data_IF_735514699614
#
_entry.id   IF_735514699614
#
_cell.length_a   1.000
_cell.length_b   1.000
_cell.length_c   1.000
_cell.angle_alpha   90.00
_cell.angle_beta   90.00
_cell.angle_gamma   90.00
#
_symmetry.space_group_name_H-M   'P 1'
#
loop_
_entity.id
_entity.type
_entity.pdbx_description
1 polymer ?
#
# COMPACT_ATOMS: atom_id res chain seq x y z
N UNK A 1 16.66 -2.12 35.04
CA UNK A 1 17.04 -3.11 33.53
C UNK A 1 16.32 -3.84 32.92
N UNK A 2 15.29 -3.08 31.61
CA UNK A 2 14.35 -4.06 31.62
C UNK A 2 13.82 -4.06 30.11
N UNK A 3 14.28 -5.81 29.71
CA UNK A 3 14.68 -6.37 28.44
C UNK A 3 13.20 -6.12 27.85
N UNK A 4 13.31 -5.61 27.05
CA UNK A 4 12.32 -5.81 26.22
C UNK A 4 11.63 -7.19 25.64
N UNK A 5 10.31 -7.52 26.06
CA UNK A 5 9.55 -8.73 25.41
C UNK A 5 9.68 -8.90 24.01
N UNK A 6 10.34 -8.94 23.62
CA UNK A 6 10.16 -9.42 21.69
C UNK A 6 9.13 -10.48 21.22
N UNK A 7 8.25 -9.92 20.75
CA UNK A 7 7.21 -10.26 20.73
C UNK A 7 7.36 -11.06 19.58
N UNK A 8 6.65 -12.67 20.33
CA UNK A 8 7.02 -13.96 19.59
C UNK A 8 5.94 -13.77 18.23
N UNK A 9 6.82 -13.82 17.10
CA UNK A 9 6.39 -13.82 15.65
C UNK A 9 5.73 -14.77 15.35
N UNK A 10 4.32 -14.70 15.20
CA UNK A 10 3.34 -15.36 14.46
C UNK A 10 4.15 -15.92 13.41
N UNK A 11 4.74 -17.17 13.15
CA UNK A 11 5.33 -17.54 12.06
C UNK A 11 4.48 -18.50 11.34
N UNK A 12 4.07 -16.94 10.67
CA UNK A 12 3.37 -17.45 9.01
C UNK A 12 3.89 -19.11 8.54
N UNK A 13 2.74 -19.84 8.05
CA UNK A 13 3.23 -21.12 7.44
C UNK A 13 4.12 -20.93 6.41
N UNK A 14 4.99 -22.31 6.21
CA UNK A 14 5.75 -22.09 4.75
C UNK A 14 4.76 -22.12 3.52
N UNK A 15 4.26 -21.02 2.90
CA UNK A 15 3.58 -20.87 1.88
C UNK A 15 4.30 -21.24 0.87
N UNK A 16 5.28 -21.09 0.80
CA UNK A 16 6.50 -21.68 -0.86
C UNK A 16 6.09 -22.70 -1.57
N UNK A 17 5.83 -24.18 -0.93
CA UNK A 17 5.22 -24.99 -1.39
C UNK A 17 3.78 -24.68 -2.44
N UNK A 18 2.43 -24.28 -0.92
CA UNK A 18 1.13 -23.86 -1.97
C UNK A 18 1.26 -23.34 -3.43
N UNK A 19 2.06 -22.84 -3.28
CA UNK A 19 2.19 -21.38 -4.38
C UNK A 19 3.20 -22.02 -5.56
N UNK A 20 3.71 -23.07 -5.54
CA UNK A 20 4.50 -23.57 -6.48
C UNK A 20 3.60 -25.11 -7.20
N UNK A 21 2.85 -25.72 -6.06
CA UNK A 21 1.38 -26.47 -6.55
C UNK A 21 0.57 -25.98 -7.20
N UNK A 22 0.03 -24.97 -7.01
CA UNK A 22 -0.91 -23.82 -7.84
C UNK A 22 -0.63 -23.78 -8.66
N UNK A 23 0.69 -23.33 -9.14
CA UNK A 23 1.45 -23.26 -10.93
C UNK A 23 1.52 -24.80 -11.57
N UNK A 24 1.52 -25.64 -10.47
CA UNK A 24 2.40 -26.97 -11.50
C UNK A 24 0.84 -27.25 -11.75
N UNK A 25 -0.97 -27.50 -10.84
CA UNK A 25 -1.76 -27.81 -11.28
C UNK A 25 -2.69 -26.56 -12.47
N UNK A 26 -1.87 -25.37 -12.37
CA UNK A 26 -2.42 -24.43 -13.43
C UNK A 26 -1.83 -24.70 -14.94
N UNK A 27 -0.26 -24.69 -14.97
CA UNK A 27 -0.12 -25.69 -15.78
C UNK A 27 -0.57 -26.76 -16.90
N UNK A 28 -0.73 -27.88 -15.53
CA UNK A 28 -1.37 -29.03 -16.07
C UNK A 28 -2.65 -28.63 -16.58
N UNK A 29 -3.72 -27.92 -16.18
CA UNK A 29 -4.64 -27.45 -16.28
C UNK A 29 -4.92 -26.84 -17.88
N UNK A 30 -3.73 -25.94 -18.11
CA UNK A 30 -3.71 -25.60 -19.35
C UNK A 30 -3.53 -26.19 -20.55
N UNK A 31 -2.66 -26.91 -20.27
CA UNK A 31 -2.09 -28.07 -21.22
C UNK A 31 -2.72 -29.04 -21.62
N UNK A 32 -4.02 -29.29 -20.51
CA UNK A 32 -5.36 -29.89 -21.08
C UNK A 32 -5.99 -29.72 -21.81
N UNK A 33 -6.80 -28.30 -21.09
CA UNK A 33 -7.58 -27.51 -21.36
C UNK A 33 -7.43 -26.76 -22.51
N UNK A 34 -6.26 -26.65 -23.14
CA UNK A 34 -6.06 -25.59 -24.66
C UNK A 34 -6.05 -26.95 -25.62
N UNK A 35 -5.71 -27.89 -25.59
CA UNK A 35 -5.98 -28.85 -26.87
C UNK A 35 -7.28 -28.71 -27.20
N UNK A 36 -8.11 -29.18 -25.98
CA UNK A 36 -9.66 -29.55 -26.03
C UNK A 36 -10.25 -28.36 -26.39
N UNK A 37 -9.90 -27.33 -25.87
CA UNK A 37 -10.77 -25.99 -26.76
C UNK A 37 -10.45 -25.96 -28.20
N UNK A 38 -9.14 -25.98 -28.23
CA UNK A 38 -8.82 -26.30 -29.58
C UNK A 38 -9.71 -27.17 -31.14
N UNK A 39 -9.18 -28.44 -30.32
CA UNK A 39 -10.47 -29.35 -30.87
C UNK A 39 -11.70 -29.16 -30.84
N UNK A 40 -12.13 -28.40 -29.90
CA UNK A 40 -13.91 -27.79 -29.77
C UNK A 40 -14.03 -26.78 -31.25
N UNK A 41 -13.22 -26.00 -31.00
CA UNK A 41 -13.29 -25.29 -32.13
C UNK A 41 -13.07 -25.51 -33.61
N UNK A 42 -12.28 -26.38 -33.66
CA UNK A 42 -11.58 -27.05 -34.71
C UNK A 42 -13.04 -27.87 -35.48
N UNK A 43 -13.83 -28.80 -34.65
CA UNK A 43 -14.80 -29.38 -34.84
C UNK A 43 -16.03 -28.61 -35.34
N UNK A 44 -16.51 -26.70 -34.59
CA UNK A 44 -17.36 -26.57 -34.81
C UNK A 44 -17.39 -25.65 -36.56
N UNK A 45 -15.98 -24.89 -36.64
CA UNK A 45 -15.92 -25.03 -38.00
C UNK A 45 -15.61 -26.01 -39.07
N UNK A 46 -15.44 -27.36 -39.04
CA UNK A 46 -15.51 -27.82 -39.72
C UNK A 46 -16.92 -29.00 -40.36
N UNK A 47 -17.53 -28.77 -39.18
CA UNK A 47 -18.83 -29.16 -39.21
C UNK A 47 -19.68 -28.59 -40.51
N UNK A 48 -19.75 -30.07 -41.58
CA UNK A 48 -20.83 -30.03 -42.61
C UNK A 48 -21.85 -30.51 -42.42
N UNK A 49 -22.58 -30.26 -41.60
CA UNK A 49 -24.32 -31.00 -41.00
C UNK A 49 -24.58 -31.90 -41.22
N UNK A 50 -23.98 -33.19 -42.03
CA UNK A 50 -24.56 -34.21 -41.96
C UNK A 50 -24.45 -35.39 -40.94
N UNK A 51 -22.90 -36.02 -40.10
CA UNK A 51 -22.93 -36.77 -39.21
C UNK A 51 -23.04 -36.85 -37.99
N UNK A 52 -23.98 -36.75 -37.43
CA UNK A 52 -23.71 -36.72 -35.38
C UNK A 52 -24.68 -35.82 -35.23
N UNK A 53 -25.45 -35.67 -34.12
CA UNK A 53 -25.62 -34.73 -32.79
C UNK A 53 -24.30 -33.50 -32.68
N UNK A 54 -24.21 -32.47 -32.58
CA UNK A 54 -22.96 -31.71 -32.69
C UNK A 54 -22.69 -31.71 -30.68
N UNK A 55 -23.50 -32.61 -29.86
CA UNK A 55 -23.21 -32.31 -28.38
C UNK A 55 -21.92 -32.55 -28.38
N UNK A 56 -20.72 -33.53 -28.58
CA UNK A 56 -19.20 -33.51 -28.51
C UNK A 56 -19.14 -32.30 -28.83
N UNK A 57 -18.75 -31.54 -29.73
CA UNK A 57 -18.15 -30.36 -29.80
C UNK A 57 -18.86 -29.51 -28.92
N UNK A 58 -19.97 -29.32 -29.01
CA UNK A 58 -20.70 -27.86 -28.01
C UNK A 58 -19.78 -28.52 -26.40
N UNK A 59 -20.02 -29.81 -26.19
CA UNK A 59 -19.17 -30.33 -24.66
C UNK A 59 -17.58 -30.27 -24.89
N UNK A 60 -16.73 -29.95 -26.00
CA UNK A 60 -15.43 -29.56 -25.71
C UNK A 60 -15.24 -28.29 -25.79
N UNK A 61 -16.10 -27.42 -26.50
CA UNK A 61 -15.68 -26.03 -26.37
C UNK A 61 -16.30 -25.41 -25.21
N UNK A 62 -17.66 -26.02 -24.91
CA UNK A 62 -18.19 -25.37 -23.42
C UNK A 62 -17.69 -25.57 -22.26
N UNK A 63 -16.45 -26.94 -22.25
CA UNK A 63 -16.11 -27.50 -21.11
C UNK A 63 -14.56 -27.03 -21.04
N UNK A 64 -13.95 -27.20 -22.17
CA UNK A 64 -12.28 -26.30 -22.44
C UNK A 64 -12.12 -24.77 -21.96
N UNK A 65 -13.53 -24.42 -22.05
CA UNK A 65 -13.26 -23.05 -21.97
C UNK A 65 -13.07 -22.66 -20.24
N UNK A 66 -13.66 -23.18 -19.05
CA UNK A 66 -13.79 -23.07 -17.66
C UNK A 66 -12.64 -23.51 -17.04
N UNK A 67 -12.03 -24.77 -18.15
CA UNK A 67 -11.22 -25.49 -17.63
C UNK A 67 -10.01 -24.42 -17.52
N UNK A 68 -9.78 -24.07 -19.21
CA UNK A 68 -8.59 -22.65 -19.41
C UNK A 68 -8.77 -21.41 -18.18
N UNK A 69 -10.02 -21.20 -18.37
CA UNK A 69 -10.15 -19.93 -16.98
C UNK A 69 -9.80 -20.57 -15.98
N UNK A 70 -9.87 -21.16 -15.30
CA UNK A 70 -10.06 -22.22 -13.72
C UNK A 70 -8.25 -21.94 -13.96
N UNK A 71 -7.78 -22.58 -14.46
CA UNK A 71 -6.31 -22.81 -15.40
C UNK A 71 -5.17 -21.38 -14.73
N UNK A 72 -5.97 -20.48 -15.89
CA UNK A 72 -5.40 -19.00 -15.78
C UNK A 72 -5.46 -18.57 -14.24
N UNK A 73 -6.88 -18.67 -13.32
CA UNK A 73 -6.70 -17.82 -11.98
C UNK A 73 -6.09 -18.68 -11.49
N UNK A 74 -5.53 -20.01 -11.53
CA UNK A 74 -4.80 -20.66 -10.35
C UNK A 74 -3.09 -20.14 -10.92
N UNK A 75 -3.05 -19.52 -12.06
CA UNK A 75 -1.56 -19.24 -12.31
C UNK A 75 -1.28 -18.16 -11.97
N UNK A 76 -2.71 -17.08 -11.82
CA UNK A 76 -2.06 -15.63 -11.60
C UNK A 76 -2.12 -15.85 -9.78
N UNK A 77 -3.05 -16.73 -9.19
CA UNK A 77 -3.06 -16.51 -7.82
C UNK A 77 -1.47 -17.32 -7.40
N UNK A 78 -0.89 -17.90 -8.36
CA UNK A 78 0.32 -18.62 -8.18
C UNK A 78 1.13 -17.58 -8.19
N UNK A 79 1.37 -16.69 -8.59
CA UNK A 79 2.08 -15.51 -9.13
C UNK A 79 2.05 -14.22 -8.70
N UNK A 80 1.11 -14.11 -7.85
CA UNK A 80 0.66 -12.36 -7.35
C UNK A 80 1.68 -12.40 -6.41
N UNK A 81 2.16 -13.30 -5.24
CA UNK A 81 3.20 -12.89 -4.11
C UNK A 81 4.58 -12.54 -4.96
N UNK A 82 4.89 -12.90 -6.35
CA UNK A 82 6.27 -12.15 -7.31
C UNK A 82 5.65 -11.00 -7.68
N UNK A 83 4.40 -10.61 -8.61
CA UNK A 83 4.05 -9.42 -9.02
C UNK A 83 4.02 -8.31 -7.39
N UNK A 84 3.75 -8.55 -6.64
CA UNK A 84 3.17 -7.65 -5.30
C UNK A 84 4.60 -7.11 -5.31
N UNK A 85 5.33 -7.69 -4.82
CA UNK A 85 6.73 -7.42 -4.44
C UNK A 85 7.63 -6.65 -5.50
N UNK A 86 7.28 -6.67 -6.78
CA UNK A 86 7.70 -6.04 -7.44
C UNK A 86 7.19 -4.76 -7.91
N UNK A 87 5.68 -4.70 -7.75
CA UNK A 87 5.29 -3.54 -7.49
C UNK A 87 5.54 -2.84 -6.83
N UNK A 88 5.54 -3.15 -5.38
CA UNK A 88 5.78 -2.32 -4.06
C UNK A 88 7.39 -1.96 -4.44
N UNK A 89 8.38 -2.51 -5.33
CA UNK A 89 9.68 -2.05 -5.32
C UNK A 89 9.76 -0.42 -6.03
N UNK A 90 8.94 -0.59 -6.87
CA UNK A 90 8.45 0.44 -8.06
C UNK A 90 7.68 1.73 -7.09
N UNK A 91 6.65 1.18 -6.74
CA UNK A 91 5.54 2.21 -5.89
C UNK A 91 5.61 2.56 -4.73
N UNK A 92 6.65 1.93 -3.62
CA UNK A 92 6.82 2.57 -2.44
C UNK A 92 7.89 3.48 -2.26
N UNK A 93 8.71 3.95 -3.43
CA UNK A 93 9.52 5.33 -3.28
C UNK A 93 8.20 6.28 -3.65
N UNK A 94 7.69 5.82 -4.24
CA UNK A 94 6.80 7.64 -4.46
C UNK A 94 5.30 7.76 -3.66
N UNK A 95 5.11 6.45 -2.52
CA UNK A 95 4.41 6.54 -1.65
C UNK A 95 4.82 7.11 -0.33
N UNK A 96 6.13 7.19 -0.71
CA UNK A 96 6.94 7.42 0.78
C UNK A 96 7.54 8.90 0.57
N UNK A 97 7.42 9.04 -0.76
CA UNK A 97 7.57 11.15 -1.13
C UNK A 97 5.93 11.74 -0.76
N UNK A 98 5.26 10.76 -1.26
CA UNK A 98 3.75 11.29 -0.81
C UNK A 98 3.60 11.67 0.37
N UNK A 99 4.04 10.41 1.14
CA UNK A 99 3.75 10.70 2.67
C UNK A 99 4.45 11.25 3.22
N UNK A 100 5.64 11.25 2.81
CA UNK A 100 6.60 12.77 3.36
C UNK A 100 6.58 14.19 3.62
N UNK A 101 5.90 14.81 1.93
CA UNK A 101 5.39 15.47 1.32
C UNK A 101 3.80 16.03 2.45
N UNK A 102 3.04 14.89 2.90
CA UNK A 102 1.48 14.92 3.89
C UNK A 102 2.14 14.81 4.83
N UNK A 103 3.44 14.65 6.03
CA UNK A 103 3.62 14.67 7.20
C UNK A 103 4.72 15.72 7.46
N UNK A 104 5.15 16.05 6.41
CA UNK A 104 6.57 17.04 6.89
C UNK A 104 5.57 18.39 6.91
N UNK A 105 4.42 18.39 7.20
CA UNK A 105 3.07 19.16 7.72
C UNK A 105 2.99 20.60 6.71
N UNK A 106 3.52 20.51 5.73
CA UNK A 106 3.16 21.47 4.27
C UNK A 106 1.85 21.73 3.81
N UNK A 107 1.12 20.51 3.90
CA UNK A 107 -0.68 20.41 4.04
C UNK A 107 -1.20 20.40 2.72
N UNK A 108 -1.79 20.01 1.85
CA UNK A 108 -2.70 20.23 0.55
C UNK A 108 -3.21 21.49 1.16
N UNK A 109 -2.85 23.10 0.49
CA UNK A 109 -3.49 24.06 0.52
C UNK A 109 -3.64 24.70 1.94
N UNK A 110 -2.25 24.12 3.25
CA UNK A 110 -2.63 24.60 4.53
C UNK A 110 -3.90 23.67 5.28
N UNK A 111 -4.32 23.10 4.64
CA UNK A 111 -5.34 22.36 5.66
C UNK A 111 -4.94 20.67 6.24
N UNK A 112 -4.40 20.42 7.06
CA UNK A 112 -3.55 19.69 7.97
C UNK A 112 -2.78 19.66 8.80
N UNK A 113 -2.18 21.10 9.00
CA UNK A 113 -1.52 21.22 10.55
C UNK A 113 -1.99 20.80 11.30
N UNK A 114 -1.45 19.57 11.98
CA UNK A 114 -1.65 19.48 13.49
C UNK A 114 -1.03 20.55 14.18
N UNK A 115 -1.49 21.06 15.19
CA UNK A 115 -0.98 21.90 16.21
C UNK A 115 -0.41 21.59 16.89
N UNK A 116 0.76 21.02 16.84
CA UNK A 116 1.75 20.86 17.70
C UNK A 116 2.94 21.67 17.25
N UNK A 117 3.06 22.36 16.37
CA UNK A 117 3.87 22.86 15.77
C UNK A 117 4.01 24.62 16.01
N UNK A 118 2.60 24.94 17.05
CA UNK A 118 2.21 26.31 17.98
C UNK A 118 3.08 26.08 18.87
N UNK A 119 4.29 25.66 18.83
CA UNK A 119 5.69 26.44 19.66
C UNK A 119 6.41 27.34 19.34
N UNK A 120 6.34 27.43 18.00
CA UNK A 120 7.18 27.72 16.80
C UNK A 120 6.55 28.74 15.63
N UNK A 121 5.13 28.96 15.77
CA UNK A 121 4.58 29.77 15.02
C UNK A 121 3.97 31.14 15.63
N UNK A 122 4.03 31.30 17.05
CA UNK A 122 3.48 32.73 18.02
C UNK A 122 4.77 33.70 17.99
N UNK A 123 5.62 32.87 18.12
CA UNK A 123 7.19 33.91 18.74
C UNK A 123 7.45 35.19 17.75
N UNK A 124 7.28 34.72 16.35
CA UNK A 124 7.26 35.66 15.16
C UNK A 124 6.21 37.34 14.91
N UNK A 125 5.42 36.81 15.62
CA UNK A 125 4.51 37.81 15.48
C UNK A 125 4.54 38.66 16.75
N UNK A 126 4.45 38.00 17.97
CA UNK A 126 4.38 38.70 19.31
C UNK A 126 5.76 39.38 19.89
N UNK A 127 7.04 38.52 19.50
CA UNK A 127 8.54 39.23 19.87
C UNK A 127 8.69 40.51 18.85
N UNK A 128 7.76 40.67 17.85
CA UNK A 128 7.74 42.01 16.99
C UNK A 128 6.62 43.21 17.55
N UNK A 129 6.15 42.32 18.67
CA UNK A 129 5.13 43.55 19.27
C UNK A 129 5.53 43.63 20.90
N UNK A 130 6.57 43.17 21.34
CA UNK A 130 7.22 43.45 22.70
C UNK A 130 7.28 44.70 22.81
N UNK A 131 6.53 44.97 23.89
CA UNK A 131 6.81 46.35 24.12
C UNK A 131 7.42 46.45 25.77
N UNK A 132 7.62 45.66 26.45
CA UNK A 132 7.79 45.73 27.91
C UNK A 132 9.26 45.31 28.30
N UNK A 133 9.50 45.37 29.64
CA UNK A 133 11.13 45.37 29.84
C UNK A 133 12.02 44.01 29.42
N UNK A 134 13.56 44.70 29.39
CA UNK A 134 13.84 43.48 29.36
C UNK A 134 14.61 42.72 30.56
N UNK A 135 14.65 41.40 30.90
CA UNK A 135 14.18 40.45 31.84
C UNK A 135 16.38 40.31 32.15
N UNK A 136 16.72 40.41 33.57
CA UNK A 136 17.58 41.36 34.08
C UNK A 136 18.44 39.77 34.39
N UNK A 137 18.23 38.75 33.82
CA UNK A 137 18.71 37.32 33.76
C UNK A 137 19.21 36.83 32.73
N UNK A 138 18.28 36.98 31.50
CA UNK A 138 18.23 36.31 30.34
C UNK A 138 18.65 37.21 29.12
N UNK A 139 17.97 38.77 29.12
CA UNK A 139 18.14 39.74 28.65
C UNK A 139 17.03 39.65 27.14
N UNK A 140 15.72 38.89 27.26
CA UNK A 140 14.94 38.78 26.70
C UNK A 140 14.09 40.09 26.93
N UNK A 141 13.05 40.49 25.68
CA UNK A 141 11.99 41.43 25.94
C UNK A 141 10.78 40.57 26.20
N UNK A 142 9.95 41.04 26.77
CA UNK A 142 8.72 40.90 27.25
C UNK A 142 7.71 41.80 26.92
N UNK A 143 6.44 41.33 27.43
CA UNK A 143 5.35 42.30 26.78
C UNK A 143 5.32 43.04 28.39
N UNK A 144 4.88 44.11 28.11
CA UNK A 144 4.15 45.01 29.05
C UNK A 144 4.03 44.17 29.97
N UNK A 145 2.80 43.58 30.62
CA UNK A 145 1.80 42.95 30.99
C UNK A 145 2.62 41.75 31.72
N UNK A 146 3.75 40.98 31.47
CA UNK A 146 4.00 39.87 31.86
C UNK A 146 5.04 40.22 32.76
N UNK A 147 4.47 38.76 33.95
CA UNK A 147 4.93 38.75 35.45
C UNK A 147 5.87 38.13 35.13
N UNK A 148 6.34 37.31 34.78
CA UNK A 148 7.37 36.22 34.42
C UNK A 148 7.75 36.36 33.11
N UNK A 149 9.18 36.16 32.72
CA UNK A 149 10.24 36.21 31.60
C UNK A 149 9.54 35.14 30.52
N UNK A 150 9.53 35.05 29.47
CA UNK A 150 9.43 34.47 28.34
C UNK A 150 10.62 33.45 27.92
N UNK A 151 11.59 34.09 28.63
CA UNK A 151 12.83 33.44 28.19
C UNK A 151 13.32 32.46 28.68
N UNK A 152 13.36 32.72 29.86
CA UNK A 152 13.83 32.09 31.26
C UNK A 152 12.98 31.54 32.61
N UNK A 153 11.92 32.12 32.15
CA UNK A 153 10.93 32.24 33.66
C UNK A 153 11.51 32.96 34.70
N UNK A 154 12.17 33.89 34.62
CA UNK A 154 12.08 34.66 36.02
C UNK A 154 11.04 35.26 36.33
N UNK A 155 10.76 35.71 37.58
CA UNK A 155 9.68 37.24 37.92
C UNK A 155 10.54 38.34 37.60
N UNK A 156 9.37 39.47 36.97
CA UNK A 156 9.87 40.63 36.33
C UNK A 156 9.67 41.65 37.25
N UNK A 157 8.98 41.00 38.85
CA UNK A 157 8.85 42.33 40.09
C UNK A 157 10.30 42.21 40.50
#
# INVERSE_FOLDING_TARGET
>A
MTTPHGSSSNQLPPTGGTRTTLRVIGVLLLVVGVPVFAWGIYSVFTYEGYDGPPGTAILAFIGGLPVIGIGLMALNVGTIGAQSRYVAGETMPTLKQSAAYLSDGEGIMGVGRTVDGATHGTDGARRAAATGPFCRSCGVRNDEDARFCDGCGASLA
#
